data_IF_853270636111
#
_entry.id   IF_853270636111
#
_cell.length_a   1.000
_cell.length_b   1.000
_cell.length_c   1.000
_cell.angle_alpha   90.00
_cell.angle_beta   90.00
_cell.angle_gamma   90.00
#
_symmetry.space_group_name_H-M   'P 1'
#
loop_
_entity.id
_entity.type
_entity.pdbx_description
1 polymer ?
#
# COMPACT_ATOMS: atom_id res chain seq x y z
N UNK A 1 -10.91 -13.18 -12.77
CA UNK A 1 -9.50 -12.16 -11.87
C UNK A 1 -8.36 -12.43 -11.70
N UNK A 2 -7.50 -11.81 -11.84
CA UNK A 2 -6.24 -11.60 -11.85
C UNK A 2 -5.25 -11.87 -10.53
N UNK A 3 -5.71 -11.28 -9.87
CA UNK A 3 -4.74 -11.52 -8.56
C UNK A 3 -5.19 -13.30 -7.41
N UNK A 4 -4.14 -13.59 -6.95
CA UNK A 4 -4.06 -15.29 -6.14
C UNK A 4 -4.22 -14.63 -4.72
N UNK A 5 -4.52 -15.65 -3.99
CA UNK A 5 -5.05 -15.59 -2.84
C UNK A 5 -3.42 -15.73 -2.11
N UNK A 6 -2.52 -15.21 -1.31
CA UNK A 6 -1.16 -15.04 -1.18
C UNK A 6 -0.33 -14.01 -1.53
N UNK A 7 -1.06 -13.28 -2.74
CA UNK A 7 -0.35 -12.42 -3.33
C UNK A 7 -0.09 -11.27 -2.17
N UNK A 8 1.25 -10.19 -2.64
CA UNK A 8 1.38 -8.87 -1.63
C UNK A 8 1.05 -7.72 -2.46
N UNK A 9 0.28 -7.31 -1.97
CA UNK A 9 -0.52 -6.04 -2.75
C UNK A 9 0.13 -4.59 -1.84
N UNK A 10 0.60 -3.72 -2.43
CA UNK A 10 0.15 -2.34 -2.08
C UNK A 10 -0.62 -1.50 -3.56
N UNK A 11 -1.87 -1.39 -1.76
CA UNK A 11 -2.70 -0.43 -2.70
C UNK A 11 -2.89 1.36 -1.98
N UNK A 12 -2.61 1.57 -3.07
CA UNK A 12 -3.22 3.24 -2.82
C UNK A 12 -4.47 3.68 -3.10
N UNK A 13 -5.28 4.31 -2.30
CA UNK A 13 -6.47 5.17 -2.12
C UNK A 13 -6.40 6.69 -3.13
N UNK A 14 -7.08 6.92 -4.30
CA UNK A 14 -6.34 8.15 -4.82
C UNK A 14 -7.11 9.00 -4.19
N UNK A 15 -6.82 10.33 -3.79
CA UNK A 15 -7.50 11.04 -3.45
C UNK A 15 -8.64 11.87 -4.65
N UNK A 16 -9.51 12.21 -3.89
CA UNK A 16 -10.66 13.02 -4.93
C UNK A 16 -10.73 14.01 -4.65
N UNK A 17 -10.19 14.80 -3.61
CA UNK A 17 -10.23 16.21 -2.92
C UNK A 17 -8.67 16.85 -2.23
N UNK A 18 -8.34 17.73 -2.00
CA UNK A 18 -7.02 18.51 -1.40
C UNK A 18 -7.09 17.97 -0.11
N UNK A 19 -8.05 17.63 0.60
CA UNK A 19 -8.14 17.93 2.16
C UNK A 19 -8.36 16.06 2.15
N UNK A 20 -8.00 15.47 1.11
CA UNK A 20 -8.17 13.21 1.54
C UNK A 20 -7.69 12.66 2.37
N UNK A 21 -7.35 12.03 3.23
CA UNK A 21 -6.52 11.74 3.99
C UNK A 21 -5.81 11.02 3.09
N UNK A 22 -4.52 10.80 2.64
CA UNK A 22 -3.31 9.69 2.04
C UNK A 22 -3.59 8.68 3.02
N UNK A 23 -3.98 7.37 2.04
CA UNK A 23 -3.90 6.46 2.64
C UNK A 23 -3.39 5.34 1.73
N UNK A 24 -2.65 4.38 2.37
CA UNK A 24 -2.11 3.25 1.53
C UNK A 24 -2.51 2.07 2.24
N UNK A 25 -2.68 1.20 2.02
CA UNK A 25 -2.46 -0.28 2.30
C UNK A 25 -1.80 -1.58 2.08
N UNK A 26 -0.82 -1.93 2.69
CA UNK A 26 -0.02 -3.12 2.06
C UNK A 26 -0.37 -4.21 2.84
N UNK A 27 -0.53 -5.78 2.52
CA UNK A 27 -1.08 -6.62 3.04
C UNK A 27 -1.22 -7.82 1.61
N UNK A 28 -1.61 -8.97 2.17
CA UNK A 28 -1.97 -10.46 1.20
C UNK A 28 -3.04 -10.52 1.61
N UNK A 29 -3.04 -11.05 -0.08
CA UNK A 29 -4.75 -11.50 -0.35
C UNK A 29 -5.54 -12.52 0.15
N UNK A 30 -6.36 -12.38 0.84
CA UNK A 30 -6.86 -13.76 1.52
C UNK A 30 -8.17 -14.63 0.60
N UNK A 31 -8.11 -13.64 -0.24
CA UNK A 31 -9.57 -14.30 -1.15
C UNK A 31 -9.82 -13.61 -2.08
N UNK A 32 -11.13 -13.45 -2.88
CA UNK A 32 -11.40 -12.85 -3.92
C UNK A 32 -13.16 -13.29 -4.13
N UNK A 33 -13.35 -12.26 -4.42
CA UNK A 33 -15.40 -12.45 -5.40
C UNK A 33 -15.39 -11.41 -5.91
N UNK A 34 -15.64 -11.49 -7.30
CA UNK A 34 -16.21 -10.40 -8.24
C UNK A 34 -14.84 -9.98 -8.58
N UNK A 35 -14.83 -8.38 -8.06
CA UNK A 35 -14.15 -6.96 -8.07
C UNK A 35 -13.57 -6.75 -6.66
N UNK A 36 -14.22 -7.72 -5.31
CA UNK A 36 -14.07 -7.29 -4.47
C UNK A 36 -12.63 -8.55 -3.84
N UNK A 37 -11.50 -7.95 -3.22
CA UNK A 37 -10.79 -8.50 -2.22
C UNK A 37 -10.64 -8.62 -1.11
N UNK A 38 -10.58 -9.53 -0.34
CA UNK A 38 -10.03 -9.22 1.16
C UNK A 38 -8.47 -9.50 1.32
N UNK A 39 -8.01 -8.31 2.05
CA UNK A 39 -6.75 -8.09 2.24
C UNK A 39 -5.99 -7.92 3.51
N UNK A 40 -5.46 -8.69 4.05
CA UNK A 40 -4.94 -8.19 5.73
C UNK A 40 -3.44 -7.90 5.75
N UNK A 41 -3.19 -6.66 6.35
CA UNK A 41 -2.42 -6.25 6.32
C UNK A 41 -2.42 -4.50 7.27
N UNK A 42 -1.40 -3.72 7.02
CA UNK A 42 -1.48 -2.54 7.51
C UNK A 42 -1.89 -1.37 6.79
N UNK A 43 -2.52 -0.62 7.73
CA UNK A 43 -2.47 1.02 7.07
C UNK A 43 -1.40 2.09 7.22
N UNK A 44 -0.92 2.60 5.72
CA UNK A 44 -0.01 3.57 6.19
C UNK A 44 -1.03 4.92 5.52
N UNK A 45 -0.44 5.81 6.93
CA UNK A 45 -1.50 7.31 6.52
C UNK A 45 0.04 8.43 6.46
N UNK A 46 -0.38 8.91 5.83
CA UNK A 46 0.31 10.62 5.45
C UNK A 46 0.52 11.14 6.89
N UNK A 47 1.22 10.91 7.88
CA UNK A 47 1.41 12.45 8.90
C UNK A 47 2.09 13.54 8.19
N UNK A 48 1.10 14.32 8.66
CA UNK A 48 1.46 15.95 7.68
C UNK A 48 2.84 16.89 8.41
N UNK A 49 3.14 16.69 10.07
CA UNK A 49 3.92 17.14 10.68
C UNK A 49 5.39 16.54 10.48
N UNK A 50 5.60 15.34 9.67
CA UNK A 50 6.65 14.72 9.11
C UNK A 50 6.98 14.80 8.16
N UNK A 51 5.44 14.88 7.05
CA UNK A 51 5.60 15.26 5.51
C UNK A 51 5.68 13.49 5.04
N UNK A 52 5.22 12.60 6.04
CA UNK A 52 5.74 10.77 5.76
C UNK A 52 4.72 9.96 5.82
N UNK A 53 4.71 8.68 4.49
CA UNK A 53 3.39 7.83 5.56
C UNK A 53 4.22 6.63 6.68
N UNK A 54 3.03 6.96 7.70
CA UNK A 54 3.62 6.17 8.56
C UNK A 54 2.54 5.10 8.73
N UNK A 55 2.97 3.65 9.39
CA UNK A 55 2.29 2.93 9.76
C UNK A 55 1.40 2.59 10.76
N UNK A 56 0.18 2.64 10.85
CA UNK A 56 -0.86 2.19 11.93
C UNK A 56 -0.23 0.37 12.41
N UNK A 57 -0.36 0.68 13.94
CA UNK A 57 0.38 -0.84 14.53
C UNK A 57 -1.10 -1.64 14.22
N UNK A 58 -1.87 -1.39 14.10
CA UNK A 58 -2.75 -2.38 13.91
C UNK A 58 -3.44 -3.12 12.58
N UNK A 59 -3.06 -4.41 12.87
CA UNK A 59 -2.92 -5.02 11.90
C UNK A 59 -4.05 -5.27 11.28
N UNK A 60 -5.16 -5.51 10.57
CA UNK A 60 -6.29 -5.70 10.24
C UNK A 60 -6.63 -6.44 8.49
N UNK A 61 -7.86 -6.86 9.07
CA UNK A 61 -7.87 -7.58 7.82
C UNK A 61 -9.77 -6.04 7.16
N UNK A 62 -9.36 -6.28 5.43
CA UNK A 62 -10.45 -4.69 4.54
C UNK A 62 -11.05 -5.60 3.68
N UNK A 63 -11.73 -5.49 3.00
CA UNK A 63 -12.93 -5.64 1.78
C UNK A 63 -12.66 -4.41 1.30
N UNK A 64 -12.04 -4.56 0.20
CA UNK A 64 -11.81 -3.55 -0.93
C UNK A 64 -12.58 -3.77 -2.53
N UNK A 65 -13.04 -2.57 -2.86
CA UNK A 65 -13.66 -2.89 -4.33
C UNK A 65 -12.37 -2.42 -4.88
N UNK A 66 -11.91 -3.23 -6.38
CA UNK A 66 -11.30 -2.67 -7.39
C UNK A 66 -11.74 -2.08 -8.22
N UNK A 67 -11.84 -0.92 -8.17
CA UNK A 67 -11.97 -0.05 -9.37
C UNK A 67 -11.07 1.24 -9.25
N UNK A 68 -11.64 2.43 -10.30
CA UNK A 68 -10.77 3.46 -10.62
C UNK A 68 -10.56 4.29 -9.44
N UNK A 69 -10.64 4.36 -8.20
CA UNK A 69 -10.49 4.81 -6.74
C UNK A 69 -9.00 4.02 -6.50
N UNK A 70 -8.59 2.83 -6.53
CA UNK A 70 -7.64 2.54 -5.95
C UNK A 70 -6.71 2.16 -7.07
N UNK A 71 -5.28 2.39 -6.66
CA UNK A 71 -4.15 2.04 -7.52
C UNK A 71 -3.41 0.68 -6.72
N UNK A 72 -3.60 -0.43 -7.91
CA UNK A 72 -3.05 -1.30 -6.81
C UNK A 72 -1.73 -2.49 -7.66
N UNK A 73 -0.30 -2.37 -6.64
CA UNK A 73 0.61 -3.01 -7.52
C UNK A 73 0.89 -4.36 -6.67
N UNK A 74 1.03 -5.17 -7.31
CA UNK A 74 1.65 -6.24 -6.85
C UNK A 74 2.69 -6.64 -6.68
N UNK A 75 3.16 -7.19 -5.22
CA UNK A 75 4.35 -6.47 -4.67
C UNK A 75 5.17 -8.12 -4.59
N UNK A 76 6.49 -8.69 -5.32
CA UNK A 76 7.29 -9.90 -5.30
C UNK A 76 7.29 -10.16 -4.12
N UNK A 77 7.24 -11.78 -4.08
CA UNK A 77 6.82 -13.33 -3.08
C UNK A 77 7.77 -12.95 -2.13
N UNK A 78 8.87 -12.01 -1.99
CA UNK A 78 10.10 -12.18 -1.11
C UNK A 78 9.79 -10.90 -0.15
N UNK A 79 8.90 -9.69 -0.88
CA UNK A 79 8.74 -9.08 0.07
C UNK A 79 8.87 -9.04 1.65
N UNK A 80 8.93 -8.09 2.55
CA UNK A 80 8.62 -8.84 3.86
C UNK A 80 7.36 -7.58 4.55
N UNK A 81 6.12 -7.94 4.52
CA UNK A 81 4.55 -7.16 4.63
C UNK A 81 5.03 -6.33 5.99
N UNK A 82 5.59 -7.13 6.86
CA UNK A 82 5.88 -6.62 8.51
C UNK A 82 7.09 -5.28 8.69
N UNK A 83 7.56 -5.40 7.52
CA UNK A 83 8.72 -4.33 7.77
C UNK A 83 8.78 -3.38 6.91
N UNK A 84 7.15 -3.10 6.01
CA UNK A 84 7.46 -1.69 5.24
C UNK A 84 7.67 -0.64 5.83
N UNK A 85 8.30 0.32 5.17
CA UNK A 85 8.57 1.33 5.36
C UNK A 85 8.31 2.53 3.86
N UNK A 86 8.24 3.57 3.83
CA UNK A 86 8.45 4.92 3.07
C UNK A 86 9.27 5.94 3.58
N UNK A 87 10.56 6.21 2.21
CA UNK A 87 11.28 7.20 2.73
C UNK A 87 11.31 7.78 1.58
N UNK A 88 11.36 9.16 2.01
CA UNK A 88 11.96 10.27 1.02
C UNK A 88 13.66 10.58 0.96
N UNK A 89 13.79 10.26 -0.84
CA UNK A 89 14.83 10.28 -1.14
C UNK A 89 15.44 12.06 -1.01
N UNK A 90 16.19 12.45 -1.13
CA UNK A 90 16.54 14.15 -1.78
C UNK A 90 16.41 14.42 -2.75
N UNK A 91 16.03 13.78 -3.97
CA UNK A 91 15.87 13.88 -5.46
C UNK A 91 14.31 14.68 -4.97
N UNK A 92 12.95 14.47 -3.90
CA UNK A 92 12.07 14.31 -3.97
C UNK A 92 11.08 13.02 -4.44
N UNK A 93 12.38 12.00 -4.25
CA UNK A 93 10.90 10.50 -4.77
C UNK A 93 10.97 10.05 -3.55
N UNK A 94 9.36 9.54 -3.56
CA UNK A 94 8.83 8.78 -2.14
C UNK A 94 8.74 6.90 -2.97
N UNK A 95 9.74 6.27 -1.80
CA UNK A 95 10.43 5.27 -1.93
C UNK A 95 10.03 3.94 -0.94
N UNK A 96 9.03 3.20 -1.73
CA UNK A 96 8.68 2.04 -0.55
C UNK A 96 9.78 1.27 -0.48
N UNK A 97 9.77 0.46 1.03
CA UNK A 97 11.04 -0.22 1.06
C UNK A 97 10.48 -1.37 2.04
N UNK A 98 11.05 -2.91 2.09
CA UNK A 98 10.77 -3.76 3.43
C UNK A 98 12.34 -3.60 4.19
N UNK A 99 13.31 -2.44 3.75
CA UNK A 99 15.02 -2.43 4.33
C UNK A 99 15.61 -3.40 3.63
N UNK A 100 15.29 -3.97 2.65
CA UNK A 100 16.24 -4.88 1.79
C UNK A 100 16.30 -4.14 0.64
N UNK A 101 17.30 -4.72 -0.20
CA UNK A 101 17.60 -4.33 -1.57
C UNK A 101 16.05 -3.93 -2.70
N UNK A 102 14.99 -4.22 -2.11
CA UNK A 102 14.02 -4.31 -2.54
C UNK A 102 13.20 -2.96 -2.19
N UNK A 103 12.73 -2.74 -3.49
CA UNK A 103 12.09 -0.87 -3.24
C UNK A 103 11.32 -0.55 -4.29
N UNK A 104 10.15 -0.04 -3.94
CA UNK A 104 9.00 0.92 -5.47
C UNK A 104 8.88 2.10 -5.14
N UNK A 105 9.31 2.66 -6.41
CA UNK A 105 9.41 4.40 -6.37
C UNK A 105 7.76 4.62 -7.13
N UNK A 106 6.95 5.61 -5.81
CA UNK A 106 5.77 5.81 -6.22
C UNK A 106 5.29 7.60 -6.35
N UNK A 107 6.80 8.55 -6.41
CA UNK A 107 6.33 9.77 -7.22
C UNK A 107 5.73 10.34 -7.78
N UNK A 108 5.32 9.38 -9.16
CA UNK A 108 4.57 9.92 -9.93
C UNK A 108 3.17 8.76 -10.20
N UNK A 109 2.67 8.76 -8.89
CA UNK A 109 1.62 7.67 -8.48
C UNK A 109 0.46 8.63 -8.34
#
# INVERSE_FOLDING_TARGET
>A
MVLNTGEYLHIIHRQLFQSDARRHFVGTVEGHEGNLIRVKGYLFAMDSTQSQFVRREELRTRIISLNESVIVNILPSHVKIDEITYTHRPNGDIIVTDGTEWHLNITHL
#
